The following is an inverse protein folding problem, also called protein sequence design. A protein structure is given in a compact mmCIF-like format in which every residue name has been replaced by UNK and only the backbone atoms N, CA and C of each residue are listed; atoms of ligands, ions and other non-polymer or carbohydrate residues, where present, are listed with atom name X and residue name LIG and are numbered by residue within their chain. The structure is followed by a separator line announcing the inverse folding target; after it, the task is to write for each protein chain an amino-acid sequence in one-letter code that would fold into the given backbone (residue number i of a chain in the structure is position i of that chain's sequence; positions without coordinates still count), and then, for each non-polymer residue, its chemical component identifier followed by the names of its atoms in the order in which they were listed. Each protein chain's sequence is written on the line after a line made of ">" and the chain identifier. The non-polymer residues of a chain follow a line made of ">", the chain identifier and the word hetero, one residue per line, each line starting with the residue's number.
data_IF_326385747046
#
_entry.id   IF_326385747046
#
_cell.length_a   1.000
_cell.length_b   1.000
_cell.length_c   1.000
_cell.angle_alpha   90.00
_cell.angle_beta   90.00
_cell.angle_gamma   90.00
#
_symmetry.space_group_name_H-M   'P 1'
#
loop_
_entity.id
_entity.type
_entity.pdbx_description
1 polymer ?
#
# COMPACT_ATOMS: atom_id res chain seq x y z
N UNK A 1 16.61 7.73 -23.27
CA UNK A 1 17.66 8.29 -22.42
C UNK A 1 17.83 9.82 -22.44
N UNK A 2 18.06 10.35 -21.17
CA UNK A 2 19.14 11.73 -21.38
C UNK A 2 19.90 11.38 -20.11
N UNK A 3 20.84 11.85 -19.93
CA UNK A 3 21.37 12.23 -19.06
C UNK A 3 21.99 13.74 -18.98
N UNK A 4 21.96 14.65 -17.67
CA UNK A 4 22.09 15.66 -16.98
C UNK A 4 23.11 15.72 -15.89
N UNK A 5 23.94 16.99 -15.86
CA UNK A 5 24.68 17.23 -14.51
C UNK A 5 24.23 18.48 -14.42
N UNK A 6 24.18 19.26 -13.36
CA UNK A 6 23.42 20.27 -13.05
C UNK A 6 24.05 21.12 -11.66
N UNK A 7 24.26 22.22 -11.06
CA UNK A 7 24.46 22.35 -10.09
C UNK A 7 22.86 22.57 -9.30
N UNK A 8 22.03 22.43 -10.02
CA UNK A 8 20.62 23.04 -9.23
C UNK A 8 20.17 21.71 -8.76
N UNK A 9 20.65 20.12 -9.18
CA UNK A 9 20.20 18.73 -8.65
C UNK A 9 21.31 18.33 -7.63
N UNK A 10 20.82 18.52 -6.24
CA UNK A 10 22.12 18.33 -5.28
C UNK A 10 22.09 16.65 -5.00
N UNK A 11 21.38 15.84 -5.41
CA UNK A 11 21.01 14.46 -5.37
C UNK A 11 20.58 13.32 -6.56
N UNK A 12 20.88 12.40 -6.55
CA UNK A 12 20.46 11.72 -7.78
C UNK A 12 18.98 11.51 -7.54
N UNK A 13 18.45 11.80 -9.05
CA UNK A 13 17.35 11.91 -9.73
C UNK A 13 16.96 10.76 -10.50
N UNK A 14 16.21 10.14 -10.61
CA UNK A 14 15.77 9.02 -11.60
C UNK A 14 14.83 9.00 -12.24
N UNK A 15 14.32 9.59 -13.78
CA UNK A 15 12.90 9.61 -13.97
C UNK A 15 13.04 8.58 -15.43
N UNK A 16 11.80 7.88 -15.18
CA UNK A 16 11.83 6.51 -15.69
C UNK A 16 10.31 6.52 -16.72
N UNK A 17 9.95 6.31 -17.82
CA UNK A 17 8.86 5.86 -18.82
C UNK A 17 8.87 4.72 -19.42
N UNK A 18 7.70 4.14 -18.57
CA UNK A 18 7.15 2.79 -19.15
C UNK A 18 5.90 2.86 -20.20
N UNK A 19 6.05 2.10 -21.38
CA UNK A 19 5.45 1.90 -21.91
C UNK A 19 4.56 0.22 -22.48
N UNK A 20 3.50 0.15 -21.85
CA UNK A 20 2.79 -1.17 -21.90
C UNK A 20 1.92 -0.99 -23.32
N UNK A 21 1.10 -2.65 -23.48
CA UNK A 21 0.44 -2.66 -24.52
C UNK A 21 -1.00 -4.11 -24.11
N UNK A 22 -1.96 -3.33 -23.62
CA UNK A 22 -2.75 -4.73 -23.40
C UNK A 22 -3.81 -4.85 -24.68
N UNK A 23 -4.47 -6.28 -24.65
CA UNK A 23 -5.84 -6.00 -25.65
C UNK A 23 -6.78 -5.43 -25.45
N UNK A 24 -7.73 -5.03 -26.30
CA UNK A 24 -9.05 -3.92 -26.15
C UNK A 24 -9.50 -5.21 -24.55
N UNK A 25 -10.12 -4.02 -23.55
CA UNK A 25 -10.94 -4.75 -22.61
C UNK A 25 -9.66 -5.82 -21.46
N UNK A 26 -8.80 -5.37 -21.74
CA UNK A 26 -8.27 -6.47 -20.98
C UNK A 26 -7.21 -5.84 -19.67
N UNK A 27 -7.79 -4.39 -19.85
CA UNK A 27 -7.22 -3.44 -18.96
C UNK A 27 -7.96 -3.08 -17.87
N UNK A 28 -7.35 -3.41 -16.34
CA UNK A 28 -8.20 -2.94 -15.37
C UNK A 28 -7.64 -1.68 -14.45
N UNK A 29 -8.48 -1.10 -14.53
CA UNK A 29 -8.27 0.57 -14.41
C UNK A 29 -8.67 0.72 -12.74
N UNK A 30 -8.06 2.27 -12.12
CA UNK A 30 -8.29 2.16 -10.77
C UNK A 30 -9.40 2.34 -10.46
N UNK A 31 -10.34 3.13 -11.08
CA UNK A 31 -11.80 3.71 -11.53
C UNK A 31 -12.81 3.27 -11.44
N UNK A 32 -12.70 2.28 -11.30
CA UNK A 32 -13.65 0.92 -11.92
C UNK A 32 -14.65 0.28 -10.88
N UNK A 33 -14.31 0.31 -9.52
CA UNK A 33 -15.04 -0.39 -8.34
C UNK A 33 -16.38 0.32 -8.51
N UNK A 34 -17.28 -0.77 -8.20
CA UNK A 34 -18.63 -0.88 -7.80
C UNK A 34 -19.66 -1.07 -6.56
N UNK A 35 -20.56 -0.43 -6.47
CA UNK A 35 -20.92 -0.81 -5.05
C UNK A 35 -21.25 -2.35 -4.95
N UNK A 36 -21.35 -2.95 -3.76
CA UNK A 36 -20.83 -4.59 -3.83
C UNK A 36 -19.79 -5.16 -3.64
N UNK A 37 -18.72 -4.31 -4.34
CA UNK A 37 -17.56 -5.37 -4.68
C UNK A 37 -16.81 -5.24 -3.11
N UNK A 38 -16.56 -6.69 -3.30
CA UNK A 38 -15.19 -6.73 -2.01
C UNK A 38 -13.97 -5.97 -1.83
N UNK A 39 -13.14 -5.45 -1.23
CA UNK A 39 -12.36 -4.68 -0.90
C UNK A 39 -11.11 -5.67 -0.06
N UNK A 40 -10.22 -5.85 -1.27
CA UNK A 40 -8.99 -7.18 -0.75
C UNK A 40 -7.73 -6.55 -1.24
N UNK A 41 -6.94 -6.53 0.02
CA UNK A 41 -5.29 -6.30 -0.05
C UNK A 41 -4.39 -7.37 -0.04
N UNK A 42 -3.64 -7.25 -0.87
CA UNK A 42 -2.51 -8.27 -1.18
C UNK A 42 -1.13 -8.00 -0.09
N UNK A 43 -0.61 -9.17 0.83
CA UNK A 43 0.59 -8.95 1.46
C UNK A 43 -0.03 -8.19 2.99
N UNK A 44 1.28 -7.17 2.70
CA UNK A 44 0.80 -6.30 4.09
C UNK A 44 0.90 -4.97 3.91
N UNK A 45 0.71 -4.00 4.31
CA UNK A 45 0.49 -2.84 3.82
C UNK A 45 2.09 -2.39 4.77
N UNK A 46 2.44 -1.05 4.01
CA UNK A 46 3.71 -0.64 4.99
C UNK A 46 4.59 -0.99 4.69
N UNK A 47 5.04 -2.11 3.75
CA UNK A 47 6.25 -2.80 3.22
C UNK A 47 7.14 -2.06 3.03
N UNK A 48 7.38 -1.15 2.07
CA UNK A 48 8.36 -0.28 1.44
C UNK A 48 8.50 0.73 2.59
N UNK A 49 7.90 1.25 3.39
CA UNK A 49 8.34 2.30 4.32
C UNK A 49 9.11 1.62 5.24
N UNK A 50 8.19 0.71 6.08
CA UNK A 50 9.17 -0.44 7.16
C UNK A 50 10.72 -0.43 6.76
N UNK A 51 10.82 -1.10 5.69
CA UNK A 51 11.83 -1.10 4.75
C UNK A 51 12.64 -0.15 5.00
N UNK A 52 12.39 0.86 4.22
CA UNK A 52 13.43 2.07 4.36
C UNK A 52 13.70 2.62 6.00
N UNK A 53 12.74 2.62 6.60
CA UNK A 53 12.26 3.04 8.20
C UNK A 53 13.68 1.95 8.68
N UNK A 54 13.74 0.85 8.78
CA UNK A 54 14.33 0.21 9.03
C UNK A 54 15.74 0.34 8.69
N UNK A 55 16.23 0.84 7.47
CA UNK A 55 17.56 0.80 7.28
C UNK A 55 18.17 2.45 7.57
N UNK A 56 17.00 3.00 7.50
CA UNK A 56 17.58 4.94 8.02
C UNK A 56 17.79 4.80 9.34
N UNK A 57 16.90 4.26 9.89
CA UNK A 57 17.44 3.95 11.69
C UNK A 57 17.67 2.80 12.13
N UNK A 58 18.62 2.30 11.35
CA UNK A 58 19.08 1.03 12.30
C UNK A 58 19.58 0.75 13.32
N UNK A 59 20.77 2.13 13.38
CA UNK A 59 21.15 2.04 14.82
C UNK A 59 20.21 2.42 15.94
N UNK A 60 19.58 3.08 16.07
CA UNK A 60 18.49 3.63 17.04
C UNK A 60 17.58 2.22 16.94
N UNK A 61 17.16 1.92 16.09
CA UNK A 61 16.37 0.68 16.38
C UNK A 61 16.91 -0.47 17.16
N UNK A 62 18.05 -1.12 17.15
CA UNK A 62 18.72 -1.71 17.58
C UNK A 62 18.90 -1.75 18.92
N UNK A 63 18.97 -0.19 19.38
CA UNK A 63 18.86 -0.26 20.90
C UNK A 63 17.73 -0.51 21.41
N UNK A 64 16.88 -0.36 20.78
CA UNK A 64 15.26 -0.84 21.86
C UNK A 64 15.04 -2.18 21.11
N UNK A 65 15.18 -2.79 20.03
CA UNK A 65 14.23 -4.40 19.75
C UNK A 65 15.34 -5.20 19.22
N UNK A 66 15.74 -6.55 19.06
CA UNK A 66 16.50 -7.64 18.64
C UNK A 66 17.01 -7.23 17.19
N UNK A 67 17.83 -7.35 17.12
CA UNK A 67 18.69 -7.79 15.51
C UNK A 67 17.97 -8.53 14.41
N UNK A 68 17.29 -9.58 15.54
CA UNK A 68 16.50 -10.31 14.38
C UNK A 68 15.03 -9.53 13.42
N UNK A 69 14.75 -8.50 14.08
CA UNK A 69 13.56 -7.83 14.19
C UNK A 69 13.80 -7.19 13.34
N UNK A 70 15.04 -6.03 13.34
CA UNK A 70 15.48 -5.34 12.23
C UNK A 70 15.95 -5.53 11.21
N UNK A 71 16.43 -6.86 11.29
CA UNK A 71 16.79 -7.14 9.53
C UNK A 71 15.67 -8.21 8.97
N UNK A 72 14.66 -8.60 9.51
CA UNK A 72 13.56 -8.95 8.71
C UNK A 72 12.69 -7.63 8.47
N UNK A 73 12.43 -6.66 9.37
CA UNK A 73 11.93 -5.61 8.43
C UNK A 73 12.94 -5.02 7.24
N UNK A 74 13.92 -4.71 7.20
CA UNK A 74 14.93 -4.45 6.33
C UNK A 74 14.59 -5.21 4.95
N UNK A 75 14.65 -6.56 5.25
CA UNK A 75 14.31 -7.72 4.28
C UNK A 75 13.08 -7.59 3.46
N UNK A 76 12.01 -6.70 3.86
CA UNK A 76 10.79 -6.62 2.98
C UNK A 76 10.67 -5.92 1.57
N UNK A 77 11.88 -5.30 1.55
CA UNK A 77 12.35 -5.59 -0.25
C UNK A 77 12.12 -6.59 -1.01
N UNK A 78 12.32 -7.77 -0.60
CA UNK A 78 12.07 -8.89 -1.36
C UNK A 78 10.54 -8.97 -1.53
N UNK A 79 9.18 -8.23 -0.94
CA UNK A 79 8.21 -8.51 -1.15
C UNK A 79 7.58 -7.53 -2.08
N UNK A 80 8.50 -6.66 -2.81
CA UNK A 80 8.14 -5.18 -3.14
C UNK A 80 7.35 -5.59 -4.81
N UNK A 81 7.89 -6.46 -5.37
CA UNK A 81 7.36 -6.97 -6.60
C UNK A 81 5.54 -7.25 -6.49
N UNK A 82 5.12 -6.67 -7.71
CA UNK A 82 3.31 -6.81 -7.60
C UNK A 82 2.85 -7.55 -8.56
N UNK A 83 4.10 -7.63 -9.49
CA UNK A 83 3.82 -8.31 -10.85
C UNK A 83 3.01 -9.75 -10.11
N UNK A 84 3.28 -10.79 -9.97
CA UNK A 84 2.57 -11.44 -9.69
C UNK A 84 1.06 -11.79 -8.95
N UNK A 85 0.31 -11.22 -7.87
CA UNK A 85 -0.69 -10.21 -7.37
C UNK A 85 -1.07 -10.12 -8.85
N UNK A 86 -0.65 -8.72 -9.37
CA UNK A 86 -1.44 -8.35 -10.36
C UNK A 86 -1.65 -9.45 -12.01
N UNK A 87 -0.89 -10.00 -11.76
CA UNK A 87 -1.24 -11.03 -13.12
C UNK A 87 -2.21 -11.96 -12.62
N UNK A 88 -2.39 -12.45 -11.69
CA UNK A 88 -3.84 -13.14 -11.35
C UNK A 88 -4.78 -12.47 -10.44
N UNK A 89 -4.72 -11.45 -10.31
CA UNK A 89 -6.10 -10.29 -10.30
C UNK A 89 -6.54 -10.03 -11.65
N UNK A 90 -6.00 -9.82 -12.61
CA UNK A 90 -5.98 -9.72 -14.18
C UNK A 90 -6.67 -10.84 -14.75
N UNK A 91 -6.31 -12.13 -14.53
CA UNK A 91 -7.09 -13.61 -14.67
C UNK A 91 -8.12 -13.86 -14.31
N UNK A 92 -8.45 -12.95 -12.37
CA UNK A 92 -9.45 -13.07 -12.19
C UNK A 92 -10.42 -11.96 -12.62
N UNK A 93 -10.49 -11.43 -13.49
CA UNK A 93 -11.77 -10.25 -14.37
C UNK A 93 -12.12 -9.14 -13.16
N UNK A 94 -10.98 -8.81 -12.06
CA UNK A 94 -11.11 -7.93 -11.31
C UNK A 94 -12.03 -6.63 -11.61
N UNK A 95 -12.60 -5.96 -11.21
CA UNK A 95 -13.34 -4.38 -11.14
C UNK A 95 -12.65 -3.55 -11.30
N UNK A 96 -11.79 -3.41 -10.48
CA UNK A 96 -10.25 -2.36 -10.18
C UNK A 96 -9.41 -2.95 -9.14
N UNK A 97 -8.01 -2.17 -9.49
CA UNK A 97 -6.69 -2.63 -9.02
C UNK A 97 -5.67 -1.39 -8.91
N UNK A 98 -5.10 -1.09 -7.94
CA UNK A 98 -3.74 -0.49 -7.66
C UNK A 98 -2.97 -0.78 -6.40
N UNK A 99 -1.57 -0.30 -6.91
CA UNK A 99 -0.72 -0.38 -6.09
C UNK A 99 -0.80 0.91 -4.68
N UNK A 100 -0.14 0.22 -3.83
CA UNK A 100 -0.66 1.09 -2.60
C UNK A 100 0.99 1.48 -2.19
N UNK A 101 0.93 3.14 -2.63
CA UNK A 101 2.71 3.73 -2.77
C UNK A 101 2.11 5.08 -1.59
N UNK A 102 2.47 5.70 -2.11
CA UNK A 102 2.92 7.20 -1.16
C UNK A 102 1.62 7.92 -1.01
N UNK A 103 1.36 7.77 1.11
CA UNK A 103 -0.01 7.65 1.62
C UNK A 103 -0.55 6.74 2.17
N UNK A 104 -0.16 5.58 1.48
CA UNK A 104 -0.24 4.19 1.82
C UNK A 104 -1.48 4.08 1.96
N UNK A 105 -2.23 3.24 2.55
CA UNK A 105 -3.48 2.32 2.39
C UNK A 105 -4.75 3.21 2.27
N UNK A 106 -4.52 3.99 2.98
CA UNK A 106 -5.37 5.11 3.42
C UNK A 106 -5.82 6.01 1.94
N UNK A 107 -4.11 6.84 1.34
CA UNK A 107 -4.68 7.02 0.16
C UNK A 107 -4.77 6.29 -1.12
N UNK A 108 -4.32 5.27 -1.10
CA UNK A 108 -5.28 4.23 -2.28
C UNK A 108 -6.90 4.04 -1.81
N UNK A 109 -6.84 3.55 -0.79
CA UNK A 109 -8.64 3.13 -0.58
C UNK A 109 -9.05 4.89 -1.33
N UNK A 110 -8.58 5.86 -0.57
CA UNK A 110 -9.52 7.41 -1.23
C UNK A 110 -9.36 7.35 -2.47
N UNK A 111 -8.46 7.40 -3.16
CA UNK A 111 -8.07 7.23 -4.48
C UNK A 111 -9.03 6.79 -5.30
N UNK A 112 -9.34 4.83 -4.95
CA UNK A 112 -10.01 4.04 -5.86
C UNK A 112 -11.47 4.54 -5.15
N UNK A 113 -12.18 4.93 -4.26
CA UNK A 113 -13.48 5.45 -4.40
C UNK A 113 -13.58 6.94 -5.10
N UNK A 114 -12.71 7.46 -5.23
CA UNK A 114 -12.97 8.67 -5.30
C UNK A 114 -12.74 8.63 -7.14
N UNK A 115 -11.81 7.76 -7.42
CA UNK A 115 -11.81 7.48 -9.26
C UNK A 115 -13.00 6.64 -9.59
N UNK A 116 -13.52 6.21 -8.57
CA UNK A 116 -14.96 5.10 -9.03
C UNK A 116 -16.04 5.90 -8.55
N UNK A 117 -15.76 6.42 -8.19
CA UNK A 117 -17.48 7.55 -7.67
C UNK A 117 -18.58 6.98 -6.76
N UNK A 118 -17.36 5.63 -5.77
CA UNK A 118 -18.33 4.80 -5.07
C UNK A 118 -17.69 5.40 -3.82
N UNK A 119 -18.73 4.95 -2.43
CA UNK A 119 -18.26 4.49 -0.71
C UNK A 119 -17.32 3.76 -0.70
N UNK A 120 -16.78 3.43 0.54
CA UNK A 120 -16.64 2.74 0.86
C UNK A 120 -16.60 1.94 2.60
N UNK A 121 -16.32 1.24 3.04
CA UNK A 121 -16.83 0.01 4.55
C UNK A 121 -15.61 -0.46 4.49
N UNK A 122 -14.35 0.13 5.19
CA UNK A 122 -13.28 -0.62 5.48
C UNK A 122 -13.32 -1.00 7.24
N UNK A 123 -12.80 -2.46 7.32
CA UNK A 123 -12.62 -2.62 8.67
C UNK A 123 -10.99 -2.97 8.95
N UNK A 124 -10.65 -1.96 9.67
CA UNK A 124 -9.06 -1.55 10.02
C UNK A 124 -8.49 -3.00 10.22
N UNK A 125 -9.48 -3.47 11.39
CA UNK A 125 -9.04 -4.69 12.18
C UNK A 125 -8.73 -6.44 10.95
N UNK A 126 -9.10 -6.21 9.49
CA UNK A 126 -8.63 -6.77 8.55
C UNK A 126 -7.47 -6.59 7.60
N UNK A 127 -6.72 -5.12 7.87
CA UNK A 127 -6.37 -5.13 7.09
C UNK A 127 -4.91 -5.71 7.61
N UNK A 128 -4.15 -6.41 6.62
CA UNK A 128 -2.59 -7.13 6.80
C UNK A 128 -1.54 -6.58 7.15
N UNK A 129 -0.90 -6.70 8.51
CA UNK A 129 0.42 -5.78 8.84
C UNK A 129 0.87 -6.27 9.61
N UNK A 130 2.67 -6.29 9.12
CA UNK A 130 3.42 -7.00 10.27
C UNK A 130 3.75 -6.69 11.07
N UNK A 131 3.85 -7.83 12.18
CA UNK A 131 4.49 -6.98 13.35
C UNK A 131 5.92 -6.03 13.41
N UNK A 132 6.44 -6.25 12.72
CA UNK A 132 7.69 -5.80 12.88
C UNK A 132 7.54 -4.14 12.18
N UNK A 133 6.36 -3.81 10.83
CA UNK A 133 6.05 -2.84 10.94
C UNK A 133 5.22 -1.90 12.22
N UNK A 134 4.46 -2.68 12.69
CA UNK A 134 3.46 -2.22 13.93
C UNK A 134 4.61 -1.64 15.12
N UNK A 135 5.86 -2.56 15.31
CA UNK A 135 6.78 -2.02 16.00
C UNK A 135 7.56 -1.17 15.72
N UNK A 136 8.15 -0.85 14.41
CA UNK A 136 9.02 0.54 14.17
C UNK A 136 8.49 1.64 13.56
N UNK A 137 6.81 1.55 13.21
CA UNK A 137 6.01 2.49 13.26
C UNK A 137 6.12 3.38 14.55
N UNK A 138 5.42 2.14 15.86
CA UNK A 138 5.33 2.89 17.14
C UNK A 138 6.52 3.52 17.44
N UNK A 139 7.89 2.97 17.34
CA UNK A 139 8.93 3.17 17.94
C UNK A 139 9.65 4.84 17.09
N UNK A 140 9.02 5.09 15.99
CA UNK A 140 9.13 6.33 15.29
C UNK A 140 8.25 7.22 15.45
N UNK A 141 7.31 7.18 15.79
CA UNK A 141 6.20 7.49 15.96
C UNK A 141 5.37 7.60 14.35
N UNK A 142 5.34 7.09 13.66
CA UNK A 142 5.07 7.02 12.25
C UNK A 142 3.36 6.54 12.15
N UNK A 143 2.35 6.80 11.72
CA UNK A 143 1.31 5.87 10.92
C UNK A 143 1.35 5.03 10.48
N UNK A 144 1.40 3.71 10.44
CA UNK A 144 1.53 2.34 9.56
C UNK A 144 0.66 2.77 7.93
N UNK A 145 -0.55 3.20 8.55
CA UNK A 145 -2.20 3.19 7.61
C UNK A 145 -1.76 4.12 6.34
N UNK A 146 -1.17 5.61 6.39
CA UNK A 146 -0.47 6.21 5.93
C UNK A 146 0.97 6.39 5.61
N UNK A 147 2.18 5.28 5.68
CA UNK A 147 2.99 5.18 5.32
C UNK A 147 3.25 4.11 4.16
N UNK A 148 4.07 4.67 3.43
CA UNK A 148 4.04 4.00 1.99
C UNK A 148 4.53 2.76 1.63
N UNK A 149 3.78 1.90 1.50
CA UNK A 149 3.14 0.77 1.50
C UNK A 149 3.48 -0.50 -0.18
N UNK A 150 5.14 0.18 -1.02
CA UNK A 150 4.87 -0.68 -2.14
C UNK A 150 5.09 -2.46 -1.74
N UNK A 151 4.81 -2.55 -3.10
CA UNK A 151 4.67 -4.41 -2.45
C UNK A 151 3.33 -4.71 -2.16
N UNK A 152 1.80 -3.78 -2.00
CA UNK A 152 1.37 -4.06 -1.54
C UNK A 152 0.17 -3.61 -2.84
N UNK A 153 -0.82 -4.56 -3.29
CA UNK A 153 -1.88 -4.09 -4.11
C UNK A 153 -3.30 -3.99 -3.36
N UNK A 154 -4.36 -3.31 -3.60
CA UNK A 154 -5.54 -2.87 -2.96
C UNK A 154 -6.50 -3.50 -4.21
N UNK A 155 -7.39 -3.94 -4.21
CA UNK A 155 -8.35 -4.74 -5.45
C UNK A 155 -9.53 -4.89 -5.23
N UNK A 156 -10.45 -4.48 -6.09
CA UNK A 156 -12.01 -4.48 -6.10
C UNK A 156 -12.44 -5.47 -7.00
N UNK A 157 -13.39 -6.40 -6.49
CA UNK A 157 -13.60 -7.42 -6.73
C UNK A 157 -14.75 -7.92 -6.25
N UNK A 158 -15.61 -8.57 -7.70
CA UNK A 158 -17.37 -9.23 -7.51
C UNK A 158 -17.41 -10.13 -6.37
N UNK A 159 -16.01 -11.11 -6.64
CA UNK A 159 -15.97 -12.32 -5.52
C UNK A 159 -14.50 -12.29 -5.07
N UNK A 160 -14.42 -11.43 -3.59
CA UNK A 160 -13.08 -11.40 -3.26
C UNK A 160 -12.81 -12.59 -2.79
N UNK A 161 -13.71 -13.61 -2.22
CA UNK A 161 -13.13 -14.95 -1.60
C UNK A 161 -12.53 -15.95 -2.97
N UNK A 162 -12.76 -16.13 -4.03
CA UNK A 162 -12.53 -17.18 -4.85
C UNK A 162 -11.02 -16.01 -5.62
N UNK A 163 -11.12 -14.76 -5.38
CA UNK A 163 -9.78 -13.82 -5.35
C UNK A 163 -8.50 -14.14 -4.51
N UNK A 164 -8.77 -14.76 -3.50
CA UNK A 164 -8.02 -15.34 -2.17
C UNK A 164 -7.70 -16.48 -2.58
N UNK A 165 -8.49 -17.49 -2.71
CA UNK A 165 -8.04 -18.49 -3.35
C UNK A 165 -7.37 -18.92 -4.35
N UNK A 166 -7.41 -17.86 -5.45
CA UNK A 166 -6.85 -17.84 -6.69
C UNK A 166 -5.26 -16.70 -6.23
N UNK A 167 -5.07 -16.44 -5.40
CA UNK A 167 -3.78 -16.07 -5.08
C UNK A 167 -2.99 -16.68 -4.00
N UNK A 168 -3.75 -17.43 -3.00
CA UNK A 168 -3.32 -18.40 -2.06
C UNK A 168 -2.46 -19.47 -2.95
N UNK A 169 -2.84 -20.02 -4.14
CA UNK A 169 -2.54 -21.05 -5.01
C UNK A 169 -1.00 -20.63 -5.74
N UNK A 170 -1.10 -18.78 -5.67
CA UNK A 170 1.20 -18.43 -6.23
C UNK A 170 1.37 -18.50 -5.04
N UNK A 171 0.99 -18.54 -3.70
CA UNK A 171 1.55 -17.84 -2.31
C UNK A 171 1.67 -16.54 -2.12
N UNK A 172 0.74 -16.05 -2.60
CA UNK A 172 0.28 -14.53 -2.40
C UNK A 172 -0.56 -14.35 -1.25
N UNK A 173 -0.33 -13.97 0.23
CA UNK A 173 -1.73 -13.75 1.28
C UNK A 173 -2.29 -12.62 0.63
N UNK A 174 -3.28 -12.84 0.80
CA UNK A 174 -4.39 -11.69 0.43
C UNK A 174 -5.66 -11.86 1.84
N UNK A 175 -6.27 -10.55 1.63
CA UNK A 175 -7.77 -10.40 2.90
C UNK A 175 -8.28 -9.55 2.35
N UNK A 176 -10.03 -9.83 2.54
CA UNK A 176 -11.19 -8.84 2.23
C UNK A 176 -11.00 -7.82 3.10
N UNK A 177 -10.75 -6.79 3.35
CA UNK A 177 -10.88 -5.75 4.28
C UNK A 177 -11.83 -5.08 4.58
N UNK A 178 -12.62 -4.85 2.90
CA UNK A 178 -14.10 -4.38 3.39
C UNK A 178 -14.97 -4.06 2.04
N UNK A 179 -15.75 -3.56 1.71
CA UNK A 179 -16.47 -3.22 0.35
C UNK A 179 -16.37 -1.83 -0.18
N UNK A 180 -16.86 -2.06 -1.35
CA UNK A 180 -17.15 -1.10 -2.19
C UNK A 180 -18.92 -1.25 -1.19
N UNK A 181 -19.28 0.55 -1.02
CA UNK A 181 -21.36 0.83 -1.10
C UNK A 181 -21.52 1.93 -1.55
N UNK A 182 -22.27 2.11 -2.07
CA UNK A 182 -23.03 3.05 -2.78
C UNK A 182 -22.94 4.57 -2.32
N UNK A 183 -23.03 5.55 -2.67
CA UNK A 183 -23.05 6.70 -2.19
C UNK A 183 -21.48 7.48 -1.94
N UNK A 184 -21.26 8.47 -1.44
CA UNK A 184 -19.93 9.09 -1.18
C UNK A 184 -18.59 8.73 -0.16
N UNK A 185 -19.73 8.12 0.82
CA UNK A 185 -19.29 7.84 1.95
C UNK A 185 -17.79 6.85 2.37
N UNK A 186 -16.90 7.00 3.05
CA UNK A 186 -15.92 6.70 2.81
C UNK A 186 -15.15 6.12 4.58
N UNK A 187 -15.90 5.03 5.02
CA UNK A 187 -15.52 4.70 6.64
C UNK A 187 -14.85 3.51 6.86
N UNK A 188 -14.06 4.05 7.63
CA UNK A 188 -13.40 3.54 7.90
C UNK A 188 -13.71 2.46 9.75
N UNK A 189 -14.15 1.49 10.20
CA UNK A 189 -13.83 1.12 11.60
C UNK A 189 -12.50 0.27 11.96
N UNK A 190 -13.20 0.25 13.60
CA UNK A 190 -12.56 -0.05 14.03
C UNK A 190 -13.12 -0.69 15.55
N UNK A 191 -13.42 -1.82 15.22
CA UNK A 191 -14.71 -2.46 16.14
C UNK A 191 -15.74 -1.47 16.27
N UNK A 192 -16.20 -0.82 17.24
CA UNK A 192 -17.23 -0.16 16.96
C UNK A 192 -16.95 1.45 16.68
N UNK A 193 -15.66 2.03 16.93
CA UNK A 193 -15.31 3.21 16.14
C UNK A 193 -15.52 3.18 14.65
N UNK A 194 -16.22 4.39 14.27
CA UNK A 194 -16.32 5.09 12.95
C UNK A 194 -15.43 6.39 12.71
N UNK A 195 -14.92 6.51 11.73
CA UNK A 195 -13.80 7.77 11.47
C UNK A 195 -14.02 7.29 9.61
N UNK A 196 -14.27 8.96 9.37
CA UNK A 196 -14.00 8.80 7.70
C UNK A 196 -12.88 9.00 7.10
N UNK A 197 -13.03 8.62 6.14
CA UNK A 197 -11.29 8.59 5.79
C UNK A 197 -11.07 10.24 5.06
N UNK A 198 -10.07 10.64 5.44
CA UNK A 198 -9.51 12.43 4.60
C UNK A 198 -8.70 12.21 3.71
N UNK A 199 -8.98 13.26 2.93
CA UNK A 199 -7.64 13.01 1.71
C UNK A 199 -6.60 13.09 1.90
N UNK A 200 -5.92 11.99 1.16
CA UNK A 200 -4.22 11.99 1.49
C UNK A 200 -3.42 13.06 1.81
N UNK A 201 -2.55 12.75 3.30
CA UNK A 201 -1.72 13.85 3.28
C UNK A 201 -0.39 13.47 3.08
N UNK A 202 0.62 14.25 3.11
CA UNK A 202 1.98 13.82 2.81
C UNK A 202 2.06 12.12 3.40
N UNK A 203 3.17 11.53 2.75
CA UNK A 203 3.40 10.25 3.65
C UNK A 203 4.51 10.49 5.09
N UNK A 204 4.05 9.36 5.61
CA UNK A 204 4.62 9.38 6.77
C UNK A 204 5.72 9.50 7.01
N UNK A 205 6.68 8.43 5.74
CA UNK A 205 8.26 8.62 5.90
C UNK A 205 8.91 9.59 5.74
N UNK A 206 8.36 10.80 5.09
CA UNK A 206 8.50 11.73 5.43
C UNK A 206 9.15 12.30 6.92
N UNK A 207 8.46 12.03 7.69
CA UNK A 207 9.00 12.37 9.41
C UNK A 207 10.46 12.09 9.94
N UNK A 208 11.08 11.02 8.99
CA UNK A 208 11.91 10.15 9.01
C UNK A 208 13.29 10.37 8.24
N UNK A 209 12.91 10.80 7.11
CA UNK A 209 13.63 11.13 5.63
C UNK A 209 14.27 12.52 5.66
N UNK A 210 13.23 13.50 6.07
CA UNK A 210 13.70 14.87 6.33
C UNK A 210 14.12 15.36 7.36
N UNK A 211 13.44 14.38 8.51
CA UNK A 211 13.74 14.86 10.06
C UNK A 211 15.10 15.79 10.35
N UNK A 212 15.56 16.71 10.42
CA UNK A 212 16.26 17.68 10.99
C UNK A 212 17.59 17.47 10.66
N UNK A 213 18.14 18.05 9.75
CA UNK A 213 19.31 17.65 9.24
C UNK A 213 20.30 18.73 11.10
N UNK A 214 20.75 17.11 11.67
CA UNK A 214 21.66 17.48 13.02
C UNK A 214 22.54 18.82 13.35
N UNK A 215 21.75 19.73 13.43
CA UNK A 215 22.09 20.93 13.86
C UNK A 215 24.10 21.18 14.70
#
# INVERSE_FOLDING_TARGET
>A
GHTEVTDAVNRIVLTVTAIGRAKEGDTVATGTAKPGNDIVVTKWIGLEGTSIAAREKEKALLERFPAYLVEEAKGFDKYLSVIPEAAVAGKSGVCAMTDVTEGGIFGALWEMAESSGVGLEIDLKKLPIRQETVEICNQLDLNPYELISGGCLLIAADNGTDLIRNLEKENIPAAIVGKATGGNDRVIRNGEEKRFLEPPKTDELYKISFGEAES
#
